data_IF_663465141120
#
_entry.id   IF_663465141120
#
_cell.length_a   1.000
_cell.length_b   1.000
_cell.length_c   1.000
_cell.angle_alpha   90.00
_cell.angle_beta   90.00
_cell.angle_gamma   90.00
#
_symmetry.space_group_name_H-M   'P 1'
#
loop_
_entity.id
_entity.type
_entity.pdbx_description
1 polymer ?
#
# COMPACT_ATOMS: atom_id res chain seq x y z
N UNK A 1 27.96 -24.88 -7.06
CA UNK A 1 27.08 -25.73 -5.73
C UNK A 1 26.61 -24.89 -5.28
N UNK A 2 25.23 -24.93 -4.80
CA UNK A 2 24.07 -24.67 -4.04
C UNK A 2 24.25 -22.72 -4.23
N UNK A 3 23.60 -23.08 -5.16
CA UNK A 3 22.71 -21.84 -5.18
C UNK A 3 21.16 -21.91 -4.34
N UNK A 4 20.91 -23.16 -4.30
CA UNK A 4 19.23 -23.62 -3.27
C UNK A 4 19.05 -22.53 -2.02
N UNK A 5 20.42 -22.35 -1.10
CA UNK A 5 19.24 -21.36 0.18
C UNK A 5 18.74 -20.26 -0.13
N UNK A 6 19.00 -19.71 -1.47
CA UNK A 6 18.78 -18.06 -2.14
C UNK A 6 17.11 -17.85 -2.39
N UNK A 7 17.12 -19.33 -3.31
CA UNK A 7 15.99 -19.29 -4.01
C UNK A 7 14.74 -19.63 -3.02
N UNK A 8 15.16 -20.29 -1.85
CA UNK A 8 14.03 -21.05 -0.98
C UNK A 8 14.16 -19.91 -0.06
N UNK A 9 14.64 -18.82 0.39
CA UNK A 9 14.55 -18.15 0.90
C UNK A 9 13.85 -16.73 0.55
N UNK A 10 13.45 -16.45 -0.93
CA UNK A 10 12.76 -15.20 -1.39
C UNK A 10 11.84 -15.62 -2.51
N UNK A 11 11.92 -16.95 -2.36
CA UNK A 11 10.65 -17.26 -3.71
C UNK A 11 10.42 -16.54 -4.65
N UNK A 12 11.24 -15.76 -5.55
CA UNK A 12 11.38 -14.93 -6.43
C UNK A 12 10.73 -14.81 -7.88
N UNK A 13 10.81 -16.79 -8.38
CA UNK A 13 11.05 -17.57 -9.46
C UNK A 13 9.75 -18.07 -9.39
N UNK A 14 9.13 -18.68 -8.09
CA UNK A 14 8.09 -19.35 -8.17
C UNK A 14 6.90 -19.33 -9.76
N UNK A 15 6.40 -20.32 -9.95
CA UNK A 15 5.98 -20.08 -11.43
C UNK A 15 4.29 -20.45 -10.90
N UNK A 16 3.02 -19.61 -10.85
CA UNK A 16 2.14 -19.85 -10.61
C UNK A 16 1.14 -20.30 -12.29
N UNK A 17 0.19 -21.15 -11.92
CA UNK A 17 -1.26 -21.32 -13.35
C UNK A 17 -1.69 -20.44 -12.83
N UNK A 18 -1.95 -19.31 -14.15
CA UNK A 18 -2.88 -18.48 -13.66
C UNK A 18 -4.37 -18.91 -14.03
N UNK A 19 -5.70 -19.29 -12.97
CA UNK A 19 -6.49 -19.51 -13.64
C UNK A 19 -7.44 -18.65 -14.18
N UNK A 20 -7.08 -17.51 -13.97
CA UNK A 20 -8.02 -16.57 -14.56
C UNK A 20 -7.66 -16.24 -15.77
N UNK A 21 -6.40 -16.23 -16.33
CA UNK A 21 -6.01 -16.45 -17.26
C UNK A 21 -5.69 -17.47 -18.42
N UNK A 22 -5.66 -18.70 -18.12
CA UNK A 22 -5.20 -19.89 -18.15
C UNK A 22 -3.76 -20.13 -18.80
N UNK A 23 -2.85 -19.34 -17.80
CA UNK A 23 -1.66 -18.99 -18.34
C UNK A 23 -1.06 -19.34 -17.47
N UNK A 24 0.66 -20.30 -17.29
CA UNK A 24 1.97 -20.07 -16.19
C UNK A 24 2.52 -18.66 -16.27
N UNK A 25 2.66 -18.01 -15.34
CA UNK A 25 3.13 -16.97 -15.02
C UNK A 25 4.48 -17.13 -13.49
N UNK A 26 4.85 -16.04 -13.56
CA UNK A 26 5.83 -15.38 -12.32
C UNK A 26 4.44 -15.10 -11.28
N UNK A 27 5.16 -16.00 -10.27
CA UNK A 27 4.35 -15.57 -9.01
C UNK A 27 4.29 -13.87 -8.78
N UNK A 28 5.49 -13.24 -8.77
CA UNK A 28 5.49 -11.77 -9.17
C UNK A 28 5.34 -11.38 -9.88
N UNK A 29 4.89 -11.69 -10.96
CA UNK A 29 3.63 -11.03 -12.09
C UNK A 29 2.20 -10.51 -11.42
N UNK A 30 1.70 -11.18 -10.54
CA UNK A 30 0.29 -11.04 -10.28
C UNK A 30 -0.05 -9.50 -9.87
N UNK A 31 0.96 -9.11 -8.96
CA UNK A 31 0.84 -7.48 -8.57
C UNK A 31 0.27 -6.45 -9.83
N UNK A 32 1.14 -6.68 -11.27
CA UNK A 32 0.84 -5.91 -11.91
C UNK A 32 -0.49 -6.82 -13.04
N UNK A 33 -1.25 -7.32 -12.93
CA UNK A 33 -1.97 -7.84 -13.55
C UNK A 33 -3.71 -6.96 -13.14
N UNK A 34 -4.24 -6.69 -14.30
CA UNK A 34 -5.12 -5.65 -13.81
C UNK A 34 -6.43 -5.88 -13.15
N UNK A 35 -6.15 -8.10 -13.02
CA UNK A 35 -7.60 -8.27 -12.05
C UNK A 35 -6.81 -8.81 -10.33
N UNK A 36 -5.69 -8.05 -10.48
CA UNK A 36 -4.83 -7.91 -9.11
C UNK A 36 -5.93 -7.15 -8.08
N UNK A 37 -5.90 -7.77 -6.45
CA UNK A 37 -6.28 -8.81 -6.57
C UNK A 37 -7.31 -9.54 -6.41
N UNK A 38 -7.19 -10.84 -7.67
CA UNK A 38 -8.10 -11.99 -7.20
C UNK A 38 -8.48 -12.71 -6.67
N UNK A 39 -9.55 -13.62 -6.94
CA UNK A 39 -10.08 -14.97 -5.74
C UNK A 39 -9.17 -15.82 -6.13
N UNK A 40 -8.27 -16.19 -7.05
CA UNK A 40 -7.12 -17.37 -7.08
C UNK A 40 -5.91 -17.33 -6.23
N UNK A 41 -5.44 -15.65 -5.66
CA UNK A 41 -4.76 -15.69 -4.41
C UNK A 41 -5.20 -15.74 -3.36
N UNK A 42 -4.01 -16.88 -2.50
CA UNK A 42 -4.68 -16.84 -0.79
C UNK A 42 -4.49 -15.93 -0.29
N UNK A 43 -5.35 -15.63 0.85
CA UNK A 43 -4.33 -14.45 1.70
C UNK A 43 -3.03 -14.48 2.07
N UNK A 44 -2.13 -16.07 2.48
CA UNK A 44 -0.96 -16.56 2.28
C UNK A 44 0.00 -15.68 0.90
N UNK A 45 -0.44 -15.94 0.06
CA UNK A 45 0.40 -15.38 -1.05
C UNK A 45 0.17 -14.13 -1.46
N UNK A 46 -0.97 -13.03 -0.95
CA UNK A 46 -1.49 -11.74 -0.98
C UNK A 46 -0.20 -11.29 -0.06
N UNK A 47 -0.39 -11.81 1.03
CA UNK A 47 1.00 -11.57 2.37
C UNK A 47 2.33 -11.81 2.05
N UNK A 48 2.63 -12.88 0.84
CA UNK A 48 3.92 -13.29 0.52
C UNK A 48 4.60 -12.03 -0.53
N UNK A 49 3.27 -11.53 -1.43
CA UNK A 49 3.63 -10.68 -2.65
C UNK A 49 3.85 -9.16 -1.43
N UNK A 50 3.22 -8.66 -0.60
CA UNK A 50 3.49 -7.53 0.51
C UNK A 50 4.43 -7.86 1.33
N UNK A 51 5.51 -8.62 1.72
CA UNK A 51 6.64 -8.87 2.57
C UNK A 51 7.89 -8.84 1.85
N UNK A 52 7.22 -8.99 0.51
CA UNK A 52 8.54 -9.49 -0.63
C UNK A 52 9.70 -7.82 -0.80
N UNK A 53 10.31 -8.36 -0.69
CA UNK A 53 11.70 -6.85 -0.66
C UNK A 53 11.46 -6.49 -2.23
N UNK A 54 11.42 -7.20 -3.13
CA UNK A 54 11.63 -6.98 -4.51
C UNK A 54 10.09 -6.13 -4.92
N UNK A 55 9.31 -5.88 -4.34
CA UNK A 55 8.18 -5.19 -4.44
C UNK A 55 8.13 -3.57 -3.97
N UNK A 56 7.50 -2.88 -4.45
CA UNK A 56 6.95 -1.11 -4.01
C UNK A 56 5.92 -1.35 -3.84
N UNK A 57 5.10 -0.79 -2.65
CA UNK A 57 3.23 -0.17 -2.34
C UNK A 57 3.32 1.07 -2.16
N UNK A 58 3.18 1.21 -4.03
CA UNK A 58 2.73 2.31 -4.74
C UNK A 58 1.20 3.07 -4.44
N UNK A 59 1.07 4.21 -4.66
CA UNK A 59 -0.17 4.77 -4.66
C UNK A 59 -0.69 4.74 -6.23
N UNK A 60 -1.91 3.86 -6.92
CA UNK A 60 -2.31 4.09 -7.91
C UNK A 60 -2.70 4.58 -8.21
N UNK A 61 -4.15 5.35 -7.32
CA UNK A 61 -4.75 6.33 -7.47
C UNK A 61 -5.71 6.72 -6.04
N UNK A 62 -6.41 7.93 -5.82
CA UNK A 62 -7.15 8.18 -4.97
C UNK A 62 -8.43 7.89 -5.44
N UNK A 63 -9.28 7.34 -4.60
CA UNK A 63 -10.60 7.10 -4.47
C UNK A 63 -11.63 8.04 -3.33
N UNK A 64 -12.19 8.78 -3.84
CA UNK A 64 -13.82 9.58 -3.37
C UNK A 64 -14.32 8.25 -2.31
N UNK A 65 -14.33 8.92 -0.87
CA UNK A 65 -14.98 7.71 -0.07
C UNK A 65 -15.98 9.22 0.54
N UNK A 66 -17.40 8.87 0.87
CA UNK A 66 -17.88 9.79 1.48
C UNK A 66 -17.16 9.52 2.86
N UNK A 67 -17.49 10.93 3.00
CA UNK A 67 -17.41 11.29 4.85
C UNK A 67 -18.32 12.44 5.52
N UNK A 68 -18.16 12.67 6.43
CA UNK A 68 -18.96 13.68 7.27
C UNK A 68 -17.87 14.42 8.25
N UNK A 69 -17.13 15.51 7.60
CA UNK A 69 -16.20 15.94 8.33
C UNK A 69 -16.59 17.18 8.09
N UNK A 70 -16.46 18.88 9.19
CA UNK A 70 -16.29 19.67 9.14
C UNK A 70 -14.48 20.48 9.48
N UNK A 71 -14.59 21.31 9.05
CA UNK A 71 -13.15 22.23 9.01
C UNK A 71 -13.53 23.74 9.53
N UNK A 72 -13.49 24.06 10.74
CA UNK A 72 -13.63 25.38 11.10
C UNK A 72 -12.32 26.34 10.62
N UNK A 73 -12.69 27.52 9.78
CA UNK A 73 -11.60 28.31 9.97
C UNK A 73 -11.87 29.33 10.63
N UNK A 74 -10.82 29.97 11.55
CA UNK A 74 -11.07 30.77 12.53
C UNK A 74 -10.40 32.11 11.83
N UNK A 75 -10.47 33.60 12.47
CA UNK A 75 -10.59 34.55 12.47
C UNK A 75 -9.11 35.02 12.29
N UNK A 76 -8.32 34.65 12.89
CA UNK A 76 -6.90 34.75 12.95
C UNK A 76 -6.03 33.44 11.61
N UNK A 77 -7.07 32.98 11.07
CA UNK A 77 -6.83 32.30 9.62
C UNK A 77 -6.34 30.81 10.11
N UNK A 78 -6.09 30.05 11.38
CA UNK A 78 -6.43 29.10 11.62
C UNK A 78 -7.27 27.90 11.61
N UNK A 79 -6.91 26.93 11.30
CA UNK A 79 -7.95 25.56 10.76
C UNK A 79 -8.21 24.56 11.81
N UNK A 80 -9.33 24.32 12.36
CA UNK A 80 -9.28 22.72 12.87
C UNK A 80 -10.21 22.21 12.49
N UNK A 81 -9.86 20.89 12.85
CA UNK A 81 -10.98 19.86 12.43
C UNK A 81 -12.01 19.81 13.31
N UNK A 82 -13.39 19.48 13.29
CA UNK A 82 -14.46 19.24 14.02
C UNK A 82 -15.10 18.15 13.72
N UNK A 83 -15.04 17.06 13.52
CA UNK A 83 -15.70 15.55 13.38
C UNK A 83 -17.29 15.81 13.91
N UNK A 84 -17.13 16.29 15.64
CA UNK A 84 -18.44 16.73 15.73
C UNK A 84 -19.26 17.51 15.84
N UNK A 85 -19.18 18.15 15.24
CA UNK A 85 -19.93 19.83 14.90
C UNK A 85 -20.98 19.66 14.14
N UNK A 86 -22.32 19.55 14.65
CA UNK A 86 -23.98 19.94 14.07
C UNK A 86 -24.03 21.39 13.32
N UNK A 87 -23.89 21.54 11.85
CA UNK A 87 -24.89 22.76 11.27
C UNK A 87 -26.15 22.52 12.07
N UNK A 88 -26.93 21.95 12.56
CA UNK A 88 -28.42 22.47 12.75
C UNK A 88 -28.58 23.08 14.13
N UNK A 89 -27.27 22.56 14.93
CA UNK A 89 -27.10 22.93 16.46
C UNK A 89 -25.78 23.43 16.76
N UNK A 90 -25.42 24.49 16.48
CA UNK A 90 -24.05 24.64 15.88
C UNK A 90 -23.06 25.00 17.93
N UNK A 91 -22.66 24.19 18.37
CA UNK A 91 -21.99 24.85 19.41
C UNK A 91 -21.60 26.29 19.74
N UNK A 92 -21.87 26.93 20.71
CA UNK A 92 -22.01 27.97 20.86
C UNK A 92 -20.10 28.70 21.15
N UNK A 93 -19.29 27.82 22.27
CA UNK A 93 -18.20 27.88 22.34
C UNK A 93 -17.21 27.53 21.17
N UNK A 94 -17.73 26.51 20.65
CA UNK A 94 -16.62 26.49 19.02
C UNK A 94 -16.90 27.41 18.01
N UNK A 95 -18.05 28.37 18.34
CA UNK A 95 -18.54 29.02 17.28
C UNK A 95 -17.70 30.32 17.20
N UNK A 96 -17.19 30.92 18.49
CA UNK A 96 -16.14 32.06 18.97
C UNK A 96 -15.17 31.86 17.65
N UNK A 97 -15.10 33.37 17.50
CA UNK A 97 -14.07 33.74 16.45
C UNK A 97 -14.02 32.75 15.29
N UNK A 98 -15.10 32.23 14.98
CA UNK A 98 -15.06 31.82 13.88
C UNK A 98 -15.39 32.48 12.52
N UNK A 99 -14.33 32.72 11.10
CA UNK A 99 -14.64 32.90 10.23
C UNK A 99 -15.76 32.16 8.80
N UNK A 100 -15.87 31.07 8.92
CA UNK A 100 -16.20 30.32 7.88
C UNK A 100 -16.12 28.18 8.20
N UNK A 101 -16.46 27.88 8.22
CA UNK A 101 -16.72 26.57 8.44
C UNK A 101 -17.07 25.66 7.42
N UNK A 102 -16.20 24.34 6.55
CA UNK A 102 -16.12 23.63 5.18
C UNK A 102 -16.52 22.78 5.96
N UNK A 103 -17.66 22.41 5.20
CA UNK A 103 -18.43 20.85 5.19
C UNK A 103 -17.27 19.62 3.53
N UNK A 104 -16.90 18.71 4.63
CA UNK A 104 -16.35 17.92 3.85
C UNK A 104 -16.81 16.20 3.67
N UNK A 105 -17.76 16.41 2.12
CA UNK A 105 -18.22 15.77 2.01
C UNK A 105 -17.88 14.33 1.51
N UNK A 106 -16.03 14.40 0.76
CA UNK A 106 -15.63 13.54 0.52
C UNK A 106 -14.13 13.38 0.86
N UNK A 107 -13.87 12.39 1.41
CA UNK A 107 -11.93 11.78 1.60
C UNK A 107 -11.43 10.94 0.33
N UNK A 108 -10.13 11.72 -0.10
CA UNK A 108 -9.75 10.60 -1.28
C UNK A 108 -8.82 9.76 -0.78
N UNK A 109 -9.24 8.71 -1.18
CA UNK A 109 -8.33 7.44 0.10
C UNK A 109 -7.56 6.83 -0.90
N UNK A 110 -5.96 6.29 -0.32
CA UNK A 110 -5.11 5.89 -1.60
C UNK A 110 -5.67 4.47 -1.78
N UNK A 111 -5.47 4.15 -3.26
CA UNK A 111 -5.63 2.65 -3.44
C UNK A 111 -4.23 2.08 -3.40
N UNK A 112 -3.61 1.28 -3.04
CA UNK A 112 -2.18 0.82 -3.28
C UNK A 112 -2.46 -0.12 -3.74
N UNK A 113 -1.20 0.20 -4.73
CA UNK A 113 -0.82 -1.17 -5.95
C UNK A 113 0.45 -1.91 -5.07
N UNK A 114 1.06 -3.27 -5.34
CA UNK A 114 2.23 -3.42 -5.21
C UNK A 114 2.82 -3.57 -6.78
N UNK A 115 4.15 -2.88 -6.69
CA UNK A 115 4.84 -2.66 -8.03
C UNK A 115 6.42 -3.48 -8.06
N UNK A 116 6.76 -4.03 -9.16
CA UNK A 116 7.85 -4.46 -9.00
C UNK A 116 9.29 -3.34 -8.63
N UNK A 117 9.95 -3.40 -8.28
CA UNK A 117 11.05 -2.51 -8.08
C UNK A 117 11.73 -2.51 -9.32
N UNK A 118 12.48 -1.20 -9.69
CA UNK A 118 13.20 -1.06 -10.81
C UNK A 118 14.47 -2.48 -11.02
N UNK A 119 14.60 -2.94 -12.60
CA UNK A 119 15.99 -3.73 -12.86
C UNK A 119 17.30 -3.62 -11.80
N UNK A 120 17.53 -2.34 -11.08
CA UNK A 120 19.14 -2.31 -10.63
C UNK A 120 18.70 -2.29 -8.94
N UNK A 121 17.72 -1.97 -8.65
CA UNK A 121 17.31 -2.37 -7.34
C UNK A 121 16.96 -3.95 -6.68
N UNK A 122 16.45 -4.46 -7.98
CA UNK A 122 16.44 -6.27 -7.75
C UNK A 122 18.13 -6.39 -7.73
N UNK A 123 19.08 -6.09 -8.85
CA UNK A 123 19.77 -6.80 -8.65
C UNK A 123 21.06 -6.26 -7.30
N UNK A 124 20.75 -5.48 -6.62
CA UNK A 124 21.18 -4.82 -5.53
C UNK A 124 20.80 -5.67 -4.28
N UNK A 125 19.11 -5.70 -4.56
CA UNK A 125 18.44 -6.50 -3.09
C UNK A 125 19.45 -8.16 -3.22
N UNK A 126 19.58 -9.17 -4.58
CA UNK A 126 20.54 -9.81 -4.49
C UNK A 126 21.85 -9.99 -3.91
N UNK A 127 22.27 -9.17 -4.71
CA UNK A 127 23.16 -8.98 -4.21
C UNK A 127 24.00 -8.52 -2.48
N UNK A 128 23.20 -8.02 -2.03
CA UNK A 128 23.17 -7.78 -0.65
C UNK A 128 22.81 -8.78 -0.06
N UNK A 129 21.47 -9.39 -0.39
CA UNK A 129 21.16 -10.82 0.26
C UNK A 129 22.38 -12.11 0.31
N UNK A 130 22.96 -12.35 -0.73
CA UNK A 130 24.29 -13.17 -1.25
C UNK A 130 25.61 -12.78 -0.20
N UNK A 131 25.72 -11.32 0.01
CA UNK A 131 26.92 -10.66 0.62
C UNK A 131 26.32 -11.14 2.11
N UNK A 132 25.05 -11.39 2.65
CA UNK A 132 24.54 -11.41 3.76
C UNK A 132 24.83 -13.04 3.97
N UNK A 133 24.14 -14.01 3.51
CA UNK A 133 24.37 -15.34 3.33
C UNK A 133 25.76 -15.59 3.58
N UNK A 134 27.23 -15.43 3.04
CA UNK A 134 28.23 -15.29 3.16
C UNK A 134 28.68 -15.30 4.77
N UNK A 135 28.11 -14.10 5.72
CA UNK A 135 28.80 -13.93 6.34
C UNK A 135 28.05 -14.67 7.67
N UNK A 136 26.83 -15.61 7.76
CA UNK A 136 26.86 -16.40 8.82
C UNK A 136 27.66 -17.33 9.12
N UNK A 137 28.05 -17.17 10.45
CA UNK A 137 29.08 -18.19 10.60
C UNK A 137 28.26 -19.41 10.74
N UNK A 138 29.01 -20.77 10.41
CA UNK A 138 28.98 -21.69 11.25
C UNK A 138 29.29 -21.48 12.53
N UNK A 139 27.89 -22.24 13.56
CA UNK A 139 28.04 -22.20 14.61
C UNK A 139 27.68 -24.18 14.99
#
# INVERSE_FOLDING_TARGET
MDSKPLKELLRIDRTIVCKKKGQIASFMACPTCDYYACNQLTDDMIMELNSSPFMDRTVKRLVPRRCKLYIIKYLDGTLKEAPELDPNHPDRELMKDVDTVFQIGKELVPVIVLKPKPKEDRENIVKNIQAKAKKKPIK
#
